data_IF_819937199585
#
_entry.id   IF_819937199585
#
_cell.length_a   1.000
_cell.length_b   1.000
_cell.length_c   1.000
_cell.angle_alpha   90.00
_cell.angle_beta   90.00
_cell.angle_gamma   90.00
#
_symmetry.space_group_name_H-M   'P 1'
#
loop_
_entity.id
_entity.type
_entity.pdbx_description
1 polymer ?
#
# COMPACT_ATOMS: atom_id res chain seq x y z
N UNK A 1 0.97 -10.31 -12.15
CA UNK A 1 0.52 -9.44 -10.64
C UNK A 1 1.46 -9.07 -9.73
N UNK A 2 1.71 -8.05 -9.06
CA UNK A 2 2.97 -7.69 -9.02
C UNK A 2 2.30 -6.25 -7.51
N UNK A 3 2.38 -6.21 -6.50
CA UNK A 3 2.45 -5.12 -4.75
C UNK A 3 3.29 -5.46 -3.91
N UNK A 4 2.62 -4.83 -2.83
CA UNK A 4 3.00 -5.04 -1.57
C UNK A 4 2.32 -5.58 -0.74
N UNK A 5 2.99 -6.60 -0.14
CA UNK A 5 1.85 -7.49 0.90
C UNK A 5 2.62 -6.94 2.31
N UNK A 6 1.59 -6.34 3.37
CA UNK A 6 1.40 -5.46 4.45
C UNK A 6 0.69 -6.51 5.47
N UNK A 7 1.17 -6.46 6.58
CA UNK A 7 0.77 -7.28 7.58
C UNK A 7 -0.24 -6.67 8.51
N UNK A 8 -0.53 -6.98 9.60
CA UNK A 8 -2.23 -6.56 10.33
C UNK A 8 -1.99 -4.99 10.62
N UNK A 9 -1.20 -4.26 10.67
CA UNK A 9 -0.53 -2.90 11.47
C UNK A 9 -0.07 -2.35 10.20
N UNK A 10 -0.43 -2.33 8.75
CA UNK A 10 -0.01 -2.07 7.35
C UNK A 10 1.82 -1.81 7.25
N UNK A 11 2.28 -2.38 7.83
CA UNK A 11 4.23 -2.90 7.99
C UNK A 11 4.11 -3.81 6.96
N UNK A 12 4.93 -3.36 5.99
CA UNK A 12 5.89 -4.00 4.64
C UNK A 12 6.16 -5.61 5.42
N UNK A 13 5.48 -6.57 5.10
CA UNK A 13 5.72 -8.32 4.83
C UNK A 13 7.51 -8.07 4.61
N UNK A 14 7.99 -8.43 5.13
CA UNK A 14 9.75 -8.60 4.91
C UNK A 14 10.47 -10.23 5.20
N UNK A 15 9.39 -11.04 5.86
CA UNK A 15 9.82 -12.18 6.03
C UNK A 15 10.54 -13.52 5.65
N UNK A 16 11.53 -13.94 5.97
CA UNK A 16 12.32 -15.27 5.24
C UNK A 16 11.27 -16.21 5.10
N UNK A 17 10.96 -16.52 3.83
CA UNK A 17 10.40 -17.38 3.80
C UNK A 17 8.12 -17.63 3.63
N UNK A 18 8.34 -16.13 3.70
CA UNK A 18 6.84 -15.87 3.13
C UNK A 18 6.39 -16.01 1.90
N UNK A 19 5.70 -16.27 1.33
CA UNK A 19 5.08 -17.06 -0.03
C UNK A 19 3.43 -16.56 -0.48
N UNK A 20 3.10 -15.81 -1.14
CA UNK A 20 1.73 -15.65 -2.09
C UNK A 20 1.69 -17.08 -2.72
N UNK A 21 1.03 -17.75 -2.69
CA UNK A 21 -0.02 -18.60 -2.94
C UNK A 21 -1.21 -18.38 -4.05
N UNK A 22 -1.45 -18.76 -5.09
CA UNK A 22 -2.49 -18.45 -6.16
C UNK A 22 -3.56 -20.04 -6.24
N UNK A 23 -4.70 -19.61 -5.54
CA UNK A 23 -6.19 -21.03 -5.57
C UNK A 23 -6.78 -20.29 -6.82
N UNK A 24 -6.96 -21.46 -7.38
CA UNK A 24 -8.14 -21.39 -8.31
C UNK A 24 -9.42 -22.82 -7.80
N UNK A 25 -10.39 -22.37 -7.57
CA UNK A 25 -11.28 -23.42 -6.78
C UNK A 25 -10.84 -24.07 -5.68
N UNK A 26 -10.10 -23.49 -4.65
CA UNK A 26 -9.25 -23.70 -3.46
C UNK A 26 -7.84 -24.47 -3.76
N UNK A 27 -7.52 -24.95 -5.43
CA UNK A 27 -6.66 -25.66 -5.66
C UNK A 27 -5.36 -24.81 -5.98
N UNK A 28 -3.88 -25.04 -5.14
CA UNK A 28 -3.03 -24.53 -5.77
C UNK A 28 -2.84 -24.71 -7.20
N UNK A 29 -2.25 -23.35 -7.74
CA UNK A 29 -2.05 -23.13 -9.39
C UNK A 29 -0.65 -22.38 -9.65
N UNK A 30 -0.32 -21.95 -8.26
CA UNK A 30 1.04 -20.87 -8.34
C UNK A 30 1.29 -20.41 -7.13
N UNK A 31 2.67 -20.61 -6.87
CA UNK A 31 3.13 -19.59 -5.54
C UNK A 31 4.42 -18.75 -6.10
N UNK A 32 4.86 -17.86 -5.21
CA UNK A 32 5.75 -16.88 -5.24
C UNK A 32 6.52 -16.55 -3.97
N UNK A 33 7.53 -16.52 -3.89
CA UNK A 33 8.29 -15.77 -2.73
C UNK A 33 8.16 -14.02 -2.45
N UNK A 34 7.69 -13.49 -1.22
CA UNK A 34 7.72 -12.25 -0.93
C UNK A 34 9.50 -12.24 -0.51
N UNK A 35 9.66 -11.02 -1.69
CA UNK A 35 11.23 -10.71 -1.26
C UNK A 35 11.56 -9.15 -1.08
N UNK A 36 11.64 -8.53 -0.23
CA UNK A 36 12.57 -7.03 0.06
C UNK A 36 12.84 -6.94 -1.14
N UNK A 37 13.05 -7.11 -2.23
CA UNK A 37 14.69 -6.50 -2.99
C UNK A 37 13.80 -5.64 -4.36
N UNK A 38 12.85 -5.18 -4.18
CA UNK A 38 12.02 -4.15 -4.81
C UNK A 38 11.61 -2.75 -4.48
N UNK A 39 12.02 -1.85 -4.77
CA UNK A 39 11.55 -0.39 -3.65
C UNK A 39 10.00 -0.13 -3.34
N UNK A 40 9.14 -0.68 -5.05
CA UNK A 40 7.48 -0.68 -5.17
C UNK A 40 6.89 -1.70 -4.86
N UNK A 41 7.76 -3.27 -4.78
CA UNK A 41 7.14 -4.11 -4.88
C UNK A 41 7.77 -5.28 -4.13
N UNK A 42 7.12 -5.83 -2.90
CA UNK A 42 7.74 -7.18 -2.41
C UNK A 42 7.73 -8.53 -2.94
N UNK A 43 6.41 -8.67 -3.91
CA UNK A 43 6.19 -9.90 -4.57
C UNK A 43 5.68 -9.51 -5.98
N UNK A 44 6.01 -10.61 -6.93
CA UNK A 44 5.59 -10.73 -8.45
C UNK A 44 5.02 -12.01 -8.64
N UNK A 45 3.60 -12.35 -8.80
CA UNK A 45 2.77 -13.55 -9.36
C UNK A 45 2.92 -13.40 -10.72
N UNK A 46 3.10 -15.05 -11.29
CA UNK A 46 2.78 -15.13 -12.76
C UNK A 46 1.70 -15.78 -12.87
N UNK A 47 0.74 -15.35 -13.09
CA UNK A 47 -0.64 -15.81 -13.59
C UNK A 47 -0.75 -16.32 -14.62
N UNK A 48 -0.98 -17.86 -14.65
CA UNK A 48 -1.01 -18.37 -16.19
C UNK A 48 -2.78 -18.29 -16.42
N UNK A 49 -3.40 -17.37 -17.42
CA UNK A 49 -4.31 -17.22 -18.21
C UNK A 49 -4.75 -18.11 -19.44
N UNK A 50 -5.48 -18.77 -19.92
CA UNK A 50 -6.10 -19.48 -20.91
C UNK A 50 -7.31 -18.31 -21.66
N UNK A 51 -7.62 -18.39 -22.77
CA UNK A 51 -8.62 -17.78 -22.95
C UNK A 51 -9.73 -18.71 -23.42
N UNK A 52 -10.03 -19.53 -23.03
CA UNK A 52 -11.00 -20.82 -22.56
C UNK A 52 -11.74 -21.09 -24.09
N UNK A 53 -11.08 -21.12 -25.37
CA UNK A 53 -11.82 -20.77 -26.55
C UNK A 53 -13.07 -22.17 -26.81
N UNK A 54 -13.87 -21.75 -27.07
CA UNK A 54 -14.89 -22.91 -27.33
C UNK A 54 -14.36 -24.40 -28.35
N UNK A 55 -14.06 -25.67 -27.40
CA UNK A 55 -13.73 -26.60 -28.46
C UNK A 55 -12.61 -27.49 -28.02
N UNK A 56 -11.66 -26.35 -27.05
CA UNK A 56 -10.25 -26.39 -26.79
C UNK A 56 -10.23 -26.78 -25.62
N UNK A 57 -9.16 -27.96 -25.08
CA UNK A 57 -9.08 -27.97 -23.56
C UNK A 57 -7.81 -27.02 -23.27
N UNK A 58 -7.88 -26.52 -21.63
CA UNK A 58 -6.68 -25.62 -21.02
C UNK A 58 -5.53 -25.78 -21.56
N UNK A 59 -4.41 -25.07 -22.03
CA UNK A 59 -3.56 -25.39 -22.45
C UNK A 59 -2.35 -25.50 -21.04
N UNK A 60 -2.86 -25.75 -19.77
CA UNK A 60 -2.73 -26.40 -18.75
C UNK A 60 -3.57 -26.40 -17.46
N UNK A 61 -3.40 -27.52 -16.75
CA UNK A 61 -4.87 -27.12 -15.29
C UNK A 61 -4.50 -26.35 -14.56
N UNK A 62 -3.19 -25.77 -14.39
CA UNK A 62 -2.61 -24.79 -13.80
C UNK A 62 -3.41 -23.41 -14.15
N UNK A 63 -3.65 -23.53 -15.44
CA UNK A 63 -4.18 -21.92 -16.18
C UNK A 63 -5.77 -21.74 -15.48
N UNK A 64 -5.70 -20.42 -15.11
CA UNK A 64 -7.06 -19.73 -14.85
C UNK A 64 -7.85 -19.38 -16.17
N UNK A 65 -9.03 -19.67 -16.26
CA UNK A 65 -9.90 -19.35 -17.51
C UNK A 65 -9.92 -17.38 -17.47
N UNK A 66 -9.72 -17.07 -18.95
CA UNK A 66 -9.45 -15.34 -18.56
C UNK A 66 -11.41 -15.07 -18.33
N UNK A 67 -11.35 -13.98 -17.50
CA UNK A 67 -12.45 -14.02 -16.76
C UNK A 67 -13.13 -14.58 -15.93
N UNK A 68 -12.46 -15.81 -15.23
CA UNK A 68 -12.18 -16.81 -14.15
C UNK A 68 -12.28 -16.36 -12.70
N UNK A 69 -13.08 -16.90 -11.95
CA UNK A 69 -12.88 -16.34 -10.68
C UNK A 69 -10.82 -17.17 -10.20
N UNK A 70 -10.27 -16.63 -8.77
CA UNK A 70 -9.26 -16.81 -8.56
C UNK A 70 -9.58 -16.37 -7.32
N UNK A 71 -8.17 -17.25 -6.40
CA UNK A 71 -8.09 -16.83 -4.65
C UNK A 71 -6.89 -16.11 -4.59
N UNK A 72 -5.90 -15.28 -3.48
CA UNK A 72 -4.79 -15.75 -3.02
C UNK A 72 -4.53 -16.14 -1.58
N UNK A 73 -3.83 -16.27 -1.34
CA UNK A 73 -3.11 -16.42 -0.22
C UNK A 73 -2.06 -16.40 0.19
N UNK A 74 -1.44 -15.63 1.28
CA UNK A 74 0.15 -15.53 1.90
C UNK A 74 0.17 -16.76 2.61
N UNK A 75 1.26 -17.60 2.65
CA UNK A 75 1.86 -18.33 3.57
C UNK A 75 3.01 -17.90 3.90
N UNK A 76 2.85 -17.46 5.47
CA UNK A 76 4.48 -17.49 6.25
C UNK A 76 4.07 -18.36 8.00
N UNK A 77 5.32 -18.93 8.10
CA UNK A 77 6.18 -19.46 9.21
C UNK A 77 5.12 -20.52 9.22
N UNK A 78 4.64 -21.24 8.07
CA UNK A 78 3.80 -22.86 7.58
C UNK A 78 2.42 -22.19 8.36
N UNK A 79 1.89 -20.89 8.37
CA UNK A 79 0.58 -20.61 8.72
C UNK A 79 -0.59 -20.09 7.31
N UNK A 80 -1.60 -19.52 7.42
CA UNK A 80 -2.10 -19.42 5.92
C UNK A 80 -2.64 -18.20 6.31
N UNK A 81 -2.58 -17.08 5.73
CA UNK A 81 -3.05 -15.52 5.90
C UNK A 81 -3.66 -15.38 4.75
N UNK A 82 -5.45 -15.04 4.84
CA UNK A 82 -6.07 -14.64 3.65
C UNK A 82 -5.94 -13.39 3.90
N UNK A 83 -5.78 -12.29 2.76
CA UNK A 83 -5.59 -10.68 2.73
C UNK A 83 -6.87 -10.21 2.73
N UNK A 84 -7.44 -9.03 3.39
CA UNK A 84 -8.68 -8.80 3.44
C UNK A 84 -9.21 -8.28 2.35
N UNK A 85 -8.12 -7.83 0.51
CA UNK A 85 -8.35 -6.96 -0.31
C UNK A 85 -9.23 -8.57 -1.08
N UNK A 86 -8.85 -9.48 -0.80
CA UNK A 86 -9.39 -10.84 -1.49
C UNK A 86 -10.64 -11.84 -0.85
N UNK A 87 -11.32 -11.34 0.35
CA UNK A 87 -12.54 -11.85 1.18
C UNK A 87 -13.41 -11.64 -0.24
N UNK A 88 -13.50 -11.18 -1.48
CA UNK A 88 -13.89 -10.98 -2.52
C UNK A 88 -13.26 -12.05 -3.54
N UNK A 89 -14.79 -12.88 -4.83
CA UNK A 89 -13.99 -13.29 -5.79
C UNK A 89 -13.57 -12.41 -6.74
N UNK A 90 -12.07 -12.24 -6.72
CA UNK A 90 -11.51 -11.78 -7.95
C UNK A 90 -11.77 -12.65 -9.45
N UNK A 91 -11.38 -11.79 -10.29
CA UNK A 91 -11.61 -12.23 -11.49
C UNK A 91 -10.29 -12.02 -12.80
N UNK A 92 -10.05 -12.85 -13.23
CA UNK A 92 -8.85 -12.81 -13.99
C UNK A 92 -8.90 -12.15 -15.35
N UNK A 93 -8.08 -11.11 -15.74
CA UNK A 93 -7.82 -10.36 -16.83
C UNK A 93 -8.14 -11.15 -18.05
N UNK A 94 -8.05 -10.38 -19.35
CA UNK A 94 -7.69 -10.86 -21.20
C UNK A 94 -6.65 -11.53 -21.18
N UNK A 95 -5.72 -11.65 -19.71
CA UNK A 95 -4.37 -12.41 -20.50
C UNK A 95 -3.11 -11.15 -21.17
N UNK A 96 -1.65 -10.67 -20.43
CA UNK A 96 -0.64 -9.75 -21.04
C UNK A 96 -0.76 -8.73 -20.13
N UNK A 97 -1.61 -8.49 -18.90
CA UNK A 97 -1.95 -7.43 -18.40
C UNK A 97 -0.85 -7.86 -16.67
N UNK A 98 -0.23 -6.45 -16.56
CA UNK A 98 0.36 -6.38 -15.32
C UNK A 98 -0.31 -5.60 -14.53
N UNK A 99 -1.49 -6.40 -13.57
CA UNK A 99 -2.23 -5.82 -12.15
C UNK A 99 -1.44 -5.44 -11.25
N UNK A 100 -1.50 -4.17 -10.98
CA UNK A 100 -1.52 -3.97 -9.39
C UNK A 100 -1.68 -4.54 -8.19
N UNK A 101 -1.74 -5.18 -7.52
CA UNK A 101 -2.68 -5.36 -5.96
C UNK A 101 -1.93 -5.43 -5.04
N UNK A 102 -2.35 -4.58 -4.11
CA UNK A 102 -1.29 -4.63 -3.19
C UNK A 102 -1.95 -5.64 -2.04
N UNK A 103 -1.74 -6.65 -0.96
CA UNK A 103 -2.31 -7.13 -0.40
C UNK A 103 -1.84 -6.69 1.17
N UNK A 104 -3.19 -7.26 2.33
CA UNK A 104 -3.22 -6.83 3.45
C UNK A 104 -3.63 -8.00 4.35
N UNK A 105 -2.44 -8.37 5.20
CA UNK A 105 -2.90 -9.84 5.72
C UNK A 105 -3.65 -9.06 7.57
N UNK A 106 -5.33 -9.81 7.49
CA UNK A 106 -5.85 -9.04 8.86
C UNK A 106 -7.09 -10.03 8.55
N UNK A 107 -7.93 -9.34 9.52
CA UNK A 107 -9.15 -9.53 9.56
C UNK A 107 -10.44 -8.68 8.88
N UNK A 108 -11.02 -8.40 8.95
CA UNK A 108 -11.83 -7.23 7.90
C UNK A 108 -13.59 -7.41 8.46
N UNK A 109 -14.12 -7.70 9.79
CA UNK A 109 -15.04 -8.38 9.89
C UNK A 109 -16.28 -7.18 9.63
N UNK A 110 -15.67 -6.19 9.94
CA UNK A 110 -17.33 -5.23 9.64
C UNK A 110 -17.12 -4.76 7.94
N UNK A 111 -16.24 -5.61 7.16
CA UNK A 111 -16.15 -5.37 5.43
C UNK A 111 -15.73 -4.19 4.63
N UNK A 112 -15.45 -3.14 5.70
CA UNK A 112 -14.97 -1.72 4.99
C UNK A 112 -13.83 -1.86 4.75
N UNK A 113 -13.07 -3.11 4.78
CA UNK A 113 -11.64 -2.41 4.27
C UNK A 113 -10.57 -2.41 4.64
N UNK A 114 -10.73 -2.00 6.01
CA UNK A 114 -9.39 -1.99 7.11
C UNK A 114 -9.17 -3.50 8.16
N UNK A 115 -8.14 -3.56 8.66
CA UNK A 115 -7.49 -4.23 9.08
C UNK A 115 -8.43 -4.29 10.36
N UNK A 116 -8.97 -5.04 11.39
CA UNK A 116 -9.41 -5.20 12.51
C UNK A 116 -8.18 -5.08 13.77
N UNK A 117 -7.68 -5.48 13.31
CA UNK A 117 -6.20 -5.21 14.33
C UNK A 117 -4.99 -3.82 14.35
N UNK A 118 -5.79 -3.54 13.21
CA UNK A 118 -4.92 -2.10 12.91
C UNK A 118 -5.79 -0.92 13.64
N UNK A 119 -7.69 -1.23 13.31
CA UNK A 119 -8.67 -0.65 14.01
C UNK A 119 -8.69 -0.77 15.52
N UNK A 120 -8.09 -1.65 15.71
CA UNK A 120 -8.56 -2.10 17.24
C UNK A 120 -7.00 -1.15 18.20
N UNK A 121 -5.63 -1.28 17.25
CA UNK A 121 -4.62 -0.27 17.78
C UNK A 121 -4.42 1.04 18.01
N UNK A 122 -5.37 1.88 17.10
CA UNK A 122 -5.79 2.83 16.70
C UNK A 122 -6.99 3.43 18.11
N UNK A 123 -7.63 2.55 17.91
CA UNK A 123 -8.78 2.75 19.37
C UNK A 123 -8.17 2.78 20.48
N UNK A 124 -6.83 2.01 20.35
CA UNK A 124 -6.36 1.93 21.84
C UNK A 124 -5.27 3.55 21.88
N UNK A 125 -4.81 3.28 20.89
CA UNK A 125 -4.11 4.98 21.51
C UNK A 125 -4.85 5.87 21.46
N UNK A 126 -6.23 5.97 20.82
CA UNK A 126 -6.75 6.88 21.27
C UNK A 126 -7.46 7.10 22.69
N UNK A 127 -7.41 6.15 23.17
CA UNK A 127 -8.07 5.74 24.88
C UNK A 127 -8.83 4.86 24.68
N UNK A 128 -9.35 4.28 23.90
CA UNK A 128 -10.60 3.48 23.80
C UNK A 128 -10.50 1.97 24.32
N UNK A 129 -11.17 1.05 25.21
CA UNK A 129 -10.62 -0.19 25.45
C UNK A 129 -11.72 -0.99 24.81
N UNK A 130 -11.97 -2.51 24.85
CA UNK A 130 -12.58 -3.54 24.46
C UNK A 130 -13.60 -3.46 25.16
N UNK A 131 -14.58 -3.90 24.89
CA UNK A 131 -16.01 -4.01 26.44
C UNK A 131 -15.49 -5.47 26.93
N UNK A 132 -16.21 -5.62 27.81
CA UNK A 132 -16.16 -6.69 28.79
C UNK A 132 -15.83 -8.25 27.84
N UNK A 133 -16.42 -8.39 27.02
CA UNK A 133 -16.05 -9.51 26.24
C UNK A 133 -15.18 -9.70 25.15
N UNK A 134 -14.07 -8.60 25.47
CA UNK A 134 -12.86 -8.44 25.19
C UNK A 134 -12.74 -7.76 23.34
N UNK A 135 -14.09 -7.60 22.50
CA UNK A 135 -14.09 -7.05 21.34
C UNK A 135 -14.31 -5.48 21.34
N UNK A 136 -13.35 -4.92 20.34
CA UNK A 136 -13.27 -4.00 19.54
C UNK A 136 -14.32 -3.45 19.23
N UNK A 137 -15.08 -2.17 19.42
CA UNK A 137 -15.97 -1.10 18.51
C UNK A 137 -15.62 -0.83 17.26
N UNK A 138 -15.49 -1.58 16.28
CA UNK A 138 -14.84 -1.11 15.28
C UNK A 138 -15.42 0.08 14.32
N UNK A 139 -17.05 0.04 14.86
CA UNK A 139 -17.64 0.88 13.81
C UNK A 139 -17.48 2.58 14.38
N UNK A 140 -16.29 2.64 15.12
CA UNK A 140 -15.97 3.59 15.54
C UNK A 140 -15.26 4.20 14.73
N UNK A 141 -14.48 3.72 13.54
CA UNK A 141 -13.41 3.77 12.40
C UNK A 141 -13.43 3.13 11.47
N UNK A 142 -14.66 4.08 10.77
CA UNK A 142 -14.92 3.71 9.08
C UNK A 142 -13.58 4.37 8.15
N UNK A 143 -13.55 3.33 7.60
CA UNK A 143 -12.11 3.64 6.11
C UNK A 143 -12.43 5.08 5.49
N UNK A 144 -13.52 5.47 5.54
CA UNK A 144 -13.99 6.81 5.35
C UNK A 144 -14.24 7.70 6.28
N UNK A 145 -13.91 7.89 7.46
CA UNK A 145 -13.82 8.13 8.38
C UNK A 145 -12.82 9.20 8.59
N UNK A 146 -12.78 10.00 9.42
CA UNK A 146 -11.60 10.93 10.22
C UNK A 146 -11.72 10.98 11.20
N UNK A 147 -11.42 10.66 12.25
CA UNK A 147 -11.46 9.84 13.53
C UNK A 147 -10.74 11.03 14.40
N UNK A 148 -9.55 11.49 14.11
CA UNK A 148 -8.85 12.62 14.83
C UNK A 148 -9.06 13.88 13.97
N UNK A 149 -10.07 14.19 12.93
CA UNK A 149 -10.22 15.32 12.53
C UNK A 149 -9.29 16.57 12.07
N UNK A 150 -7.97 15.51 11.56
CA UNK A 150 -7.32 16.17 10.88
C UNK A 150 -7.28 16.69 9.43
N UNK A 151 -8.61 16.20 8.52
CA UNK A 151 -9.04 16.40 7.45
C UNK A 151 -8.67 15.29 6.46
N UNK A 152 -7.62 13.83 6.80
CA UNK A 152 -7.31 12.59 6.03
C UNK A 152 -8.35 11.72 6.45
N UNK A 153 -8.82 10.73 5.53
CA UNK A 153 -9.65 9.73 5.85
C UNK A 153 -8.52 8.70 6.71
N UNK A 154 -9.43 8.25 7.37
CA UNK A 154 -8.94 6.46 8.02
C UNK A 154 -8.03 5.91 7.17
N UNK A 155 -8.54 5.28 5.93
CA UNK A 155 -7.83 4.37 4.43
C UNK A 155 -6.18 4.90 4.20
N UNK A 156 -6.46 6.30 4.48
CA UNK A 156 -5.03 7.31 4.16
C UNK A 156 -3.87 7.14 4.94
N UNK A 157 -4.83 7.11 6.14
CA UNK A 157 -3.77 6.52 7.48
C UNK A 157 -3.56 5.66 7.55
N UNK A 158 -3.79 4.72 7.38
CA UNK A 158 -3.46 2.65 7.03
C UNK A 158 -2.71 3.01 6.01
N UNK A 159 -2.66 3.64 4.83
CA UNK A 159 -1.65 3.28 3.84
C UNK A 159 -0.68 4.37 4.28
N UNK A 160 -0.47 5.46 4.35
CA UNK A 160 0.53 5.99 4.79
C UNK A 160 1.09 5.23 6.22
N UNK A 161 0.67 4.56 7.23
CA UNK A 161 1.01 4.51 8.32
C UNK A 161 1.40 5.23 9.36
N UNK A 162 0.61 6.06 9.39
CA UNK A 162 0.03 7.59 9.99
C UNK A 162 -1.02 7.14 10.98
N UNK A 163 -0.81 7.70 12.56
CA UNK A 163 -1.95 7.13 13.47
C UNK A 163 -3.24 7.99 13.57
N UNK A 164 -3.91 7.23 12.98
CA UNK A 164 -5.64 7.87 12.98
C UNK A 164 -6.23 8.21 14.11
N UNK A 165 -5.42 7.90 15.07
CA UNK A 165 -6.06 8.45 16.90
C UNK A 165 -5.20 9.61 16.96
N UNK A 166 -4.06 10.13 16.36
CA UNK A 166 -3.26 11.26 16.53
C UNK A 166 -3.21 12.44 15.34
N UNK A 167 -3.77 13.26 15.47
CA UNK A 167 -4.17 14.21 14.96
C UNK A 167 -2.37 15.19 14.42
N UNK A 168 -1.53 14.63 15.16
CA UNK A 168 -0.15 15.23 15.28
C UNK A 168 1.37 14.40 13.98
N UNK A 169 0.37 13.07 13.78
CA UNK A 169 1.53 12.30 12.96
C UNK A 169 0.35 12.39 11.21
N UNK A 170 0.17 13.46 10.75
CA UNK A 170 -0.87 13.37 10.08
C UNK A 170 0.59 13.47 8.56
N UNK A 171 0.21 12.37 7.38
CA UNK A 171 0.71 12.44 6.20
C UNK A 171 0.66 14.08 5.23
N UNK A 172 1.75 14.97 5.64
CA UNK A 172 1.09 16.52 4.93
C UNK A 172 2.59 16.44 4.33
N UNK A 173 2.23 17.66 3.09
CA UNK A 173 3.72 17.78 2.50
C UNK A 173 3.89 19.31 2.64
N UNK A 174 4.67 19.95 3.37
CA UNK A 174 4.48 21.58 3.64
C UNK A 174 5.47 21.51 2.96
N UNK A 175 5.12 23.02 1.78
CA UNK A 175 6.81 23.67 1.00
C UNK A 175 6.82 24.46 1.98
N UNK A 176 8.06 24.92 2.92
CA UNK A 176 8.91 25.16 4.14
C UNK A 176 9.56 26.57 3.00
N UNK A 177 10.26 26.47 1.96
CA UNK A 177 10.53 27.32 0.99
C UNK A 177 10.96 27.62 -0.66
N UNK A 178 10.98 28.38 -1.51
CA UNK A 178 11.08 28.20 -3.29
C UNK A 178 12.19 29.04 -3.12
N UNK A 179 13.15 28.45 -3.58
CA UNK A 179 14.60 28.96 -4.22
C UNK A 179 14.64 29.25 -5.25
N UNK A 180 15.37 29.58 -6.56
CA UNK A 180 15.17 29.66 -7.85
C UNK A 180 15.95 28.15 -8.45
N UNK A 181 16.54 28.01 -7.51
CA UNK A 181 17.70 25.83 -7.78
C UNK A 181 17.04 25.19 -7.20
N UNK A 182 16.26 25.85 -5.85
CA UNK A 182 15.93 24.34 -5.26
C UNK A 182 14.44 24.96 -4.39
N UNK A 183 13.50 23.43 -4.33
CA UNK A 183 12.30 23.95 -3.47
C UNK A 183 12.57 22.85 -2.16
N UNK A 184 12.06 23.22 -0.79
CA UNK A 184 12.31 22.63 0.12
C UNK A 184 10.90 22.37 0.45
N UNK A 185 10.69 21.15 0.70
CA UNK A 185 9.79 20.10 0.94
C UNK A 185 10.12 19.54 2.05
N UNK A 186 8.91 19.42 3.07
CA UNK A 186 8.96 18.72 4.42
C UNK A 186 7.89 18.18 4.61
N UNK A 187 7.48 16.75 5.28
CA UNK A 187 6.68 15.73 5.11
C UNK A 187 6.97 14.49 6.51
N UNK A 188 6.28 14.21 6.65
CA UNK A 188 6.38 13.28 7.61
C UNK A 188 6.90 11.80 7.06
N UNK A 189 8.15 11.31 7.40
CA UNK A 189 8.37 10.19 6.87
C UNK A 189 8.44 9.03 7.96
N UNK A 190 7.78 7.90 7.96
CA UNK A 190 7.69 6.46 8.66
C UNK A 190 8.51 5.45 8.01
N UNK A 191 9.36 4.96 8.93
CA UNK A 191 10.26 3.72 8.55
C UNK A 191 10.09 2.74 7.72
N UNK A 192 10.40 2.27 7.01
CA UNK A 192 10.39 1.57 5.91
C UNK A 192 9.19 1.85 4.46
N UNK A 193 8.73 2.98 4.50
CA UNK A 193 7.61 3.36 3.69
C UNK A 193 8.64 3.85 2.88
N UNK A 194 8.12 3.50 1.59
CA UNK A 194 8.54 4.54 0.20
C UNK A 194 8.09 6.02 0.18
N UNK A 195 9.29 7.28 -0.09
CA UNK A 195 8.40 8.06 -0.71
C UNK A 195 8.84 8.33 -2.11
N UNK A 196 8.09 9.03 -3.00
CA UNK A 196 8.25 9.64 -4.04
C UNK A 196 7.34 10.98 -4.15
N UNK A 197 8.17 12.34 -4.89
CA UNK A 197 7.23 13.06 -5.54
C UNK A 197 7.34 13.45 -6.76
N UNK A 198 5.71 14.12 -7.07
CA UNK A 198 5.55 13.55 -8.37
C UNK A 198 5.33 15.60 -8.52
N UNK A 199 5.63 16.53 -9.53
CA UNK A 199 5.44 18.01 -9.82
C UNK A 199 3.91 17.67 -10.97
N UNK A 200 3.14 18.56 -10.99
CA UNK A 200 2.26 19.09 -12.55
C UNK A 200 2.60 20.25 -12.37
N UNK A 201 2.43 20.86 -13.75
CA UNK A 201 2.10 21.85 -14.12
C UNK A 201 0.82 22.89 -14.17
N UNK A 202 -0.42 21.36 -14.27
CA UNK A 202 -1.92 21.91 -14.62
C UNK A 202 -2.62 20.71 -13.64
N UNK A 203 -2.13 20.09 -12.66
CA UNK A 203 -2.97 19.22 -12.61
C UNK A 203 -3.26 17.87 -12.48
N UNK A 204 -3.39 17.80 -13.75
CA UNK A 204 -3.78 16.80 -14.50
C UNK A 204 -3.16 15.59 -14.89
N UNK A 205 -1.42 16.01 -15.73
CA UNK A 205 -0.32 15.61 -15.98
C UNK A 205 1.00 15.64 -14.42
N UNK A 206 0.97 14.29 -14.13
CA UNK A 206 2.14 13.73 -12.75
C UNK A 206 3.35 13.34 -13.60
N UNK A 207 4.37 14.01 -12.95
CA UNK A 207 5.54 13.07 -13.56
C UNK A 207 6.93 13.48 -12.35
N UNK A 208 7.61 12.06 -11.70
CA UNK A 208 8.09 11.73 -10.86
C UNK A 208 9.06 12.94 -10.88
N UNK A 209 9.56 13.44 -9.87
CA UNK A 209 10.41 14.40 -9.97
C UNK A 209 11.78 13.60 -8.72
N UNK A 210 13.09 13.79 -9.49
CA UNK A 210 14.15 13.40 -8.22
C UNK A 210 14.01 14.47 -7.13
N UNK A 211 14.23 13.92 -5.76
CA UNK A 211 14.44 14.86 -4.61
C UNK A 211 15.88 14.27 -3.62
N UNK A 212 16.60 15.44 -3.02
CA UNK A 212 17.58 14.96 -2.21
C UNK A 212 16.70 14.87 -0.63
N UNK A 213 17.19 14.74 0.15
CA UNK A 213 16.86 14.37 1.51
C UNK A 213 18.09 14.65 2.73
N UNK A 214 17.61 15.65 3.22
CA UNK A 214 18.32 16.28 4.77
C UNK A 214 19.11 17.33 3.93
N UNK A 215 19.62 17.26 2.96
CA UNK A 215 20.23 18.72 2.06
C UNK A 215 20.50 18.96 0.74
N UNK A 216 20.10 19.97 0.18
CA UNK A 216 20.35 20.08 -1.03
C UNK A 216 21.30 19.39 -2.04
N UNK A 217 21.18 18.43 -3.06
CA UNK A 217 22.15 17.82 -3.62
C UNK A 217 21.36 16.75 -4.66
N UNK A 218 22.01 15.62 -5.37
CA UNK A 218 21.74 15.03 -6.50
C UNK A 218 20.67 14.49 -5.93
N UNK A 219 19.54 13.98 -6.48
CA UNK A 219 18.08 13.79 -6.17
C UNK A 219 18.24 12.42 -6.88
N UNK A 220 17.13 11.59 -5.77
CA UNK A 220 16.57 10.17 -6.11
C UNK A 220 15.28 10.40 -6.60
N UNK A 221 14.84 9.23 -7.38
CA UNK A 221 13.22 9.25 -7.61
C UNK A 221 12.45 8.46 -6.47
N UNK A 222 13.20 8.20 -5.62
CA UNK A 222 12.41 7.14 -4.78
C UNK A 222 13.60 7.54 -3.06
N UNK A 223 12.67 8.05 -2.13
CA UNK A 223 13.38 8.01 -0.86
C UNK A 223 12.58 6.93 0.17
N UNK A 224 13.42 5.63 0.63
CA UNK A 224 12.65 5.03 1.96
C UNK A 224 13.81 5.29 2.90
N UNK A 225 12.62 5.65 4.10
CA UNK A 225 12.90 6.30 5.36
C UNK A 225 13.62 5.52 5.65
N UNK A 226 14.68 5.57 6.98
CA UNK A 226 14.99 4.67 7.66
C UNK A 226 14.83 5.08 9.35
N UNK A 227 14.07 6.20 9.30
CA UNK A 227 13.49 6.80 10.99
C UNK A 227 12.39 7.51 10.62
N UNK A 228 11.57 7.19 11.84
CA UNK A 228 10.04 8.00 11.96
C UNK A 228 10.46 9.62 11.95
N UNK A 229 10.34 10.69 11.56
CA UNK A 229 10.30 12.29 11.97
C UNK A 229 10.35 13.08 10.72
N UNK A 230 10.07 13.96 10.89
CA UNK A 230 10.35 15.06 9.90
C UNK A 230 11.76 15.11 8.70
N UNK A 231 11.15 14.76 7.62
CA UNK A 231 11.73 14.90 6.45
C UNK A 231 12.33 15.81 5.43
N UNK A 232 12.93 16.62 5.57
CA UNK A 232 13.61 18.02 4.14
C UNK A 232 14.02 17.13 3.29
N UNK A 233 12.93 17.19 2.25
CA UNK A 233 13.13 16.88 0.63
C UNK A 233 13.63 18.37 0.17
N UNK A 234 14.29 18.07 -0.89
CA UNK A 234 14.47 19.17 -1.48
C UNK A 234 14.80 18.60 -2.75
N UNK A 235 13.86 19.37 -4.10
CA UNK A 235 13.51 19.10 -5.48
C UNK A 235 14.50 20.28 -6.18
N UNK A 236 14.41 20.45 -7.20
CA UNK A 236 14.72 21.45 -8.45
C UNK A 236 13.20 21.64 -9.29
N UNK A 237 12.67 23.38 -8.53
CA UNK A 237 11.49 23.22 -9.42
C UNK A 237 12.09 23.41 -11.44
N UNK A 238 10.73 22.94 -11.67
CA UNK A 238 10.58 22.94 -13.17
C UNK A 238 10.29 24.00 -14.01
N UNK A 239 10.05 25.05 -13.54
CA UNK A 239 9.19 26.07 -13.40
C UNK A 239 9.08 27.28 -12.77
N UNK A 240 9.50 28.57 -12.98
CA UNK A 240 9.50 29.84 -12.52
C UNK A 240 8.24 30.26 -11.82
N UNK A 241 7.07 29.85 -12.22
CA UNK A 241 5.69 30.55 -12.20
C UNK A 241 4.86 29.75 -11.39
N UNK A 242 4.55 28.24 -11.44
CA UNK A 242 3.56 27.97 -10.87
C UNK A 242 3.42 26.27 -11.12
N UNK A 243 4.22 25.88 -9.76
CA UNK A 243 4.13 24.11 -9.79
C UNK A 243 3.95 23.67 -9.00
N UNK A 244 3.14 22.41 -9.18
CA UNK A 244 2.25 21.89 -8.12
C UNK A 244 3.25 20.98 -7.51
N UNK A 245 3.16 19.89 -6.43
CA UNK A 245 4.09 19.17 -5.73
C UNK A 245 2.69 18.02 -4.99
N UNK A 246 2.85 16.55 -5.43
CA UNK A 246 2.43 15.49 -4.65
C UNK A 246 3.14 14.72 -3.95
N UNK A 247 2.90 14.85 -2.85
CA UNK A 247 3.78 13.25 -2.01
C UNK A 247 2.96 11.89 -2.28
N UNK A 248 3.52 10.90 -2.50
CA UNK A 248 3.19 9.78 -2.87
C UNK A 248 3.58 8.70 -2.18
N UNK A 249 3.28 7.86 -0.75
CA UNK A 249 4.00 6.84 0.08
C UNK A 249 3.50 5.46 -0.32
N UNK A 250 4.10 4.50 -0.28
CA UNK A 250 3.84 3.02 -0.25
C UNK A 250 4.47 2.60 0.68
#
# INVERSE_FOLDING_TARGET
MYGVVRDQVGQTVTAEGAEVILLKGGVEVGRTPITSSRIEQNYELNMRIDQNRSGTTFYTDKAVAAGGLFSLVVSMNGALFYPIEISGSLTAGKGGERVKLDLTLGEDKDKDGLPDSWEAWQLYQAGYYPNENGEWNLTLLDKGGDFDKDGQSNLLEYIAGTSAGDATETFSLAIKEKLPESVRLEFYGITGKVYTIESSFDMKTWTRVPFAVGAPGIGNNAHQAKDVGIVSAFTAPRTTTKEFYRLSVR
#
